data_IF_570896416298
#
_entry.id   IF_570896416298
#
_cell.length_a   1.000
_cell.length_b   1.000
_cell.length_c   1.000
_cell.angle_alpha   90.00
_cell.angle_beta   90.00
_cell.angle_gamma   90.00
#
_symmetry.space_group_name_H-M   'P 1'
#
loop_
_entity.id
_entity.type
_entity.pdbx_description
1 polymer ?
#
# COMPACT_ATOMS: atom_id res chain seq x y z
N UNK A 1 -14.99 -30.48 10.86
CA UNK A 1 -13.94 -29.81 10.23
C UNK A 1 -14.06 -29.08 9.08
N UNK A 2 -15.05 -30.27 8.17
CA UNK A 2 -15.07 -29.38 6.92
C UNK A 2 -16.41 -28.31 6.53
N UNK A 3 -17.08 -28.35 7.38
CA UNK A 3 -18.27 -27.46 7.64
C UNK A 3 -17.50 -26.12 7.86
N UNK A 4 -16.35 -26.08 8.47
CA UNK A 4 -15.61 -24.85 9.23
C UNK A 4 -15.05 -24.41 7.77
N UNK A 5 -14.38 -25.55 7.06
CA UNK A 5 -13.88 -25.07 6.19
C UNK A 5 -14.49 -23.99 5.03
N UNK A 6 -15.62 -24.59 4.96
CA UNK A 6 -16.77 -24.47 3.63
C UNK A 6 -17.84 -23.02 4.28
N UNK A 7 -17.45 -23.09 5.86
CA UNK A 7 -18.26 -21.43 6.44
C UNK A 7 -17.04 -20.28 6.19
N UNK A 8 -15.36 -20.51 6.10
CA UNK A 8 -14.75 -19.92 6.41
C UNK A 8 -14.32 -19.35 4.84
N UNK A 9 -14.65 -20.46 3.85
CA UNK A 9 -14.53 -19.82 2.12
C UNK A 9 -15.80 -18.80 1.93
N UNK A 10 -16.74 -19.23 2.42
CA UNK A 10 -18.16 -18.44 2.38
C UNK A 10 -17.92 -16.99 2.73
N UNK A 11 -17.64 -16.97 4.03
CA UNK A 11 -17.13 -15.72 4.81
C UNK A 11 -16.01 -14.93 4.09
N UNK A 12 -15.44 -15.41 3.00
CA UNK A 12 -14.20 -14.79 2.68
C UNK A 12 -14.07 -14.42 0.88
N UNK A 13 -15.11 -15.52 0.29
CA UNK A 13 -15.83 -14.62 -1.02
C UNK A 13 -16.96 -13.54 -0.16
N UNK A 14 -17.39 -13.78 0.02
CA UNK A 14 -18.61 -12.90 0.59
C UNK A 14 -18.24 -11.62 0.51
N UNK A 15 -16.58 -11.51 1.75
CA UNK A 15 -15.81 -10.16 2.02
C UNK A 15 -15.34 -9.89 0.64
N UNK A 16 -14.87 -10.64 0.10
CA UNK A 16 -14.54 -9.82 -1.44
C UNK A 16 -15.58 -9.32 -2.43
N UNK A 17 -16.95 -10.19 -2.56
CA UNK A 17 -17.97 -9.35 -3.25
C UNK A 17 -18.23 -8.54 -2.50
N UNK A 18 -18.31 -8.11 -1.23
CA UNK A 18 -18.89 -6.91 -0.53
C UNK A 18 -17.21 -5.90 -0.94
N UNK A 19 -16.17 -5.74 -0.93
CA UNK A 19 -15.38 -5.20 -1.44
C UNK A 19 -15.59 -4.64 -3.02
N UNK A 20 -16.29 -5.22 -3.90
CA UNK A 20 -16.44 -5.13 -5.54
C UNK A 20 -17.51 -3.98 -5.18
N UNK A 21 -18.42 -3.80 -4.42
CA UNK A 21 -19.18 -2.72 -4.50
C UNK A 21 -19.18 -1.74 -4.42
N UNK A 22 -19.24 -0.25 -4.54
CA UNK A 22 -18.91 1.14 -4.89
C UNK A 22 -19.34 2.10 -3.52
N UNK A 23 -19.74 1.12 -2.22
CA UNK A 23 -19.96 2.30 -1.25
C UNK A 23 -18.69 1.14 -0.13
N UNK A 24 -17.89 0.57 -0.22
CA UNK A 24 -16.79 0.16 0.34
C UNK A 24 -15.27 0.63 -0.35
N UNK A 25 -15.17 1.68 0.60
CA UNK A 25 -13.50 2.43 0.23
C UNK A 25 -12.30 1.55 0.71
N UNK A 26 -11.29 1.70 -0.09
CA UNK A 26 -10.11 1.28 -0.01
C UNK A 26 -9.41 0.94 1.31
N UNK A 27 -9.61 2.00 2.32
CA UNK A 27 -9.45 1.98 3.86
C UNK A 27 -10.55 0.52 4.12
N UNK A 28 -11.40 0.63 4.12
CA UNK A 28 -12.44 -0.34 4.76
C UNK A 28 -12.17 -1.28 3.74
N UNK A 29 -11.93 -1.86 3.09
CA UNK A 29 -11.59 -3.06 2.48
C UNK A 29 -10.36 -3.50 2.99
N UNK A 30 -9.51 -2.41 3.33
CA UNK A 30 -8.37 -3.04 4.23
C UNK A 30 -8.27 -3.70 5.60
N UNK A 31 -9.09 -2.50 6.06
CA UNK A 31 -9.50 -3.04 7.40
C UNK A 31 -10.17 -4.21 7.64
N UNK A 32 -11.36 -4.25 7.11
CA UNK A 32 -11.82 -5.75 6.79
C UNK A 32 -11.03 -6.67 6.74
N UNK A 33 -10.28 -7.01 5.40
CA UNK A 33 -9.02 -7.76 5.19
C UNK A 33 -7.98 -8.46 6.50
N UNK A 34 -7.76 -7.21 7.47
CA UNK A 34 -7.27 -7.27 8.32
C UNK A 34 -8.10 -7.71 9.98
N UNK A 35 -9.08 -7.74 9.30
CA UNK A 35 -10.04 -8.05 10.93
C UNK A 35 -10.20 -9.88 10.80
N UNK A 36 -10.37 -10.15 9.08
CA UNK A 36 -10.45 -11.30 8.41
C UNK A 36 -9.12 -12.17 8.86
N UNK A 37 -8.05 -11.28 8.81
CA UNK A 37 -6.55 -12.08 8.87
C UNK A 37 -6.37 -12.48 10.56
N UNK A 38 -6.90 -11.87 11.29
CA UNK A 38 -6.90 -12.19 13.03
C UNK A 38 -8.00 -12.62 13.48
N UNK A 39 -8.78 -13.08 12.55
CA UNK A 39 -10.16 -13.90 13.32
C UNK A 39 -10.22 -15.20 12.81
N UNK A 40 -9.57 -15.48 11.44
CA UNK A 40 -9.62 -16.80 10.71
C UNK A 40 -8.58 -17.08 9.95
N UNK A 41 -7.70 -18.90 9.51
CA UNK A 41 -6.59 -18.91 8.56
C UNK A 41 -7.38 -18.72 7.00
N UNK A 42 -6.63 -18.23 6.30
CA UNK A 42 -6.39 -17.54 5.36
C UNK A 42 -7.07 -18.93 4.41
N UNK A 43 -8.06 -18.93 3.73
CA UNK A 43 -8.72 -20.59 2.85
C UNK A 43 -8.27 -20.89 1.86
N UNK A 44 -7.41 -19.76 1.33
CA UNK A 44 -7.19 -19.99 -0.31
C UNK A 44 -5.56 -19.76 -0.16
N UNK A 45 -4.90 -19.99 0.37
CA UNK A 45 -2.97 -19.70 1.22
C UNK A 45 -2.17 -20.02 0.02
N UNK A 46 -2.50 -20.66 -0.65
CA UNK A 46 -1.79 -21.47 -2.01
C UNK A 46 -1.67 -20.50 -3.34
N UNK A 47 -3.35 -19.55 -3.06
CA UNK A 47 -3.81 -19.08 -4.23
C UNK A 47 -3.51 -17.88 -4.48
N UNK A 48 -3.00 -17.20 -2.85
CA UNK A 48 -2.80 -15.91 -2.74
C UNK A 48 -1.96 -14.81 -3.14
N UNK A 49 -0.78 -15.60 -3.15
CA UNK A 49 0.35 -14.76 -3.89
C UNK A 49 -0.05 -14.89 -5.27
N UNK A 50 -0.57 -15.51 -6.06
CA UNK A 50 -0.62 -15.47 -7.79
C UNK A 50 -1.99 -14.47 -7.88
N UNK A 51 -2.78 -14.70 -6.85
CA UNK A 51 -4.14 -13.29 -7.19
C UNK A 51 -3.90 -12.47 -6.84
N UNK A 52 -3.07 -11.92 -5.73
CA UNK A 52 -2.42 -10.32 -5.58
C UNK A 52 -1.71 -9.91 -6.43
N UNK A 53 -0.50 -10.62 -7.09
CA UNK A 53 0.05 -10.31 -8.40
C UNK A 53 -0.79 -10.11 -9.77
N UNK A 54 -1.85 -10.67 -9.91
CA UNK A 54 -2.61 -10.43 -11.17
C UNK A 54 -3.56 -9.38 -10.86
N UNK A 55 -4.04 -9.08 -9.38
CA UNK A 55 -4.82 -8.38 -9.11
C UNK A 55 -4.44 -7.21 -9.15
N UNK A 56 -3.06 -6.53 -8.47
CA UNK A 56 -2.28 -5.93 -8.36
C UNK A 56 -2.08 -4.74 -9.75
N UNK A 57 -1.24 -6.11 -10.99
CA UNK A 57 -1.31 -5.53 -12.33
C UNK A 57 -2.33 -5.52 -12.87
N UNK A 58 -3.71 -5.87 -12.91
CA UNK A 58 -4.64 -4.69 -13.18
C UNK A 58 -5.07 -3.87 -12.97
N UNK A 59 -4.91 -3.81 -11.80
CA UNK A 59 -5.08 -2.21 -10.65
C UNK A 59 -4.15 -0.85 -11.23
N UNK A 60 -2.93 -1.29 -11.35
CA UNK A 60 -1.68 -0.85 -11.96
C UNK A 60 -1.91 -0.01 -13.16
N UNK A 61 -2.39 -1.53 -14.36
CA UNK A 61 -2.92 -0.82 -15.90
C UNK A 61 -4.71 0.14 -15.75
N UNK A 62 -5.27 -0.78 -14.83
CA UNK A 62 -6.65 0.38 -15.10
C UNK A 62 -6.37 1.63 -14.70
N UNK A 63 -5.52 1.67 -13.80
CA UNK A 63 -5.34 3.73 -13.08
C UNK A 63 -4.48 4.09 -14.15
N UNK A 64 -3.65 3.62 -15.13
CA UNK A 64 -3.29 3.89 -15.79
C UNK A 64 -4.07 4.70 -17.01
N UNK A 65 -5.26 3.81 -17.81
CA UNK A 65 -5.95 4.25 -18.27
C UNK A 65 -6.74 5.54 -17.94
N UNK A 66 -6.81 5.90 -16.76
CA UNK A 66 -7.76 7.15 -16.18
C UNK A 66 -6.15 9.10 -16.06
N UNK A 67 -5.09 8.11 -16.22
CA UNK A 67 -4.13 9.53 -16.19
C UNK A 67 -3.69 9.69 -17.75
N UNK A 68 -4.09 11.17 -17.61
CA UNK A 68 -3.15 11.90 -18.38
C UNK A 68 -1.33 12.17 -18.07
N UNK A 69 -1.22 11.18 -20.23
CA UNK A 69 0.80 10.89 -19.98
C UNK A 69 1.14 12.41 -19.91
N UNK A 70 0.95 13.53 -20.38
CA UNK A 70 1.54 14.79 -20.24
C UNK A 70 1.77 14.76 -18.59
N UNK A 71 1.08 15.57 -18.40
CA UNK A 71 0.57 15.49 -16.59
C UNK A 71 1.69 14.53 -15.76
N UNK A 72 1.66 13.15 -15.85
CA UNK A 72 2.22 12.54 -15.59
C UNK A 72 4.09 12.37 -15.84
N UNK A 73 4.09 13.23 -17.39
CA UNK A 73 5.62 13.15 -17.77
C UNK A 73 5.95 14.38 -16.99
N UNK A 74 5.31 15.39 -16.82
CA UNK A 74 5.79 16.80 -16.20
C UNK A 74 5.91 16.03 -14.94
N UNK A 75 5.50 16.01 -13.93
CA UNK A 75 5.37 15.51 -12.78
C UNK A 75 6.65 14.68 -12.35
N UNK A 76 6.82 13.87 -13.15
CA UNK A 76 8.01 12.59 -13.29
C UNK A 76 9.18 13.34 -13.24
N UNK A 77 9.23 14.20 -14.07
CA UNK A 77 10.41 15.37 -14.24
C UNK A 77 10.70 15.57 -13.10
N UNK A 78 9.98 16.42 -12.27
CA UNK A 78 10.03 17.20 -11.24
C UNK A 78 10.26 16.47 -10.23
N UNK A 79 9.67 15.16 -10.25
CA UNK A 79 9.59 14.02 -9.00
C UNK A 79 10.81 13.36 -8.71
N UNK A 80 11.99 12.88 -9.64
CA UNK A 80 12.94 11.93 -10.03
C UNK A 80 13.60 11.81 -8.33
N UNK A 81 14.11 13.67 -8.83
CA UNK A 81 15.19 14.01 -7.58
C UNK A 81 15.07 13.45 -6.13
N UNK A 82 13.61 13.92 -5.99
CA UNK A 82 12.92 14.37 -4.50
C UNK A 82 12.63 12.47 -4.86
N UNK A 83 12.22 11.57 -5.25
CA UNK A 83 12.11 10.34 -5.11
C UNK A 83 12.96 9.34 -4.66
N UNK A 84 14.27 9.86 -5.22
CA UNK A 84 15.80 9.14 -5.09
C UNK A 84 16.12 9.63 -3.49
N UNK A 85 16.02 10.98 -3.52
CA UNK A 85 16.47 11.65 -2.02
C UNK A 85 15.46 10.66 -1.02
N UNK A 86 14.05 10.51 -1.33
CA UNK A 86 13.31 10.04 -0.06
C UNK A 86 13.79 8.30 0.22
N UNK A 87 13.88 7.84 -0.74
CA UNK A 87 13.95 6.31 -0.93
C UNK A 87 15.80 6.03 -0.34
N UNK A 88 16.64 6.73 -0.43
CA UNK A 88 17.82 7.13 0.33
C UNK A 88 18.11 7.02 1.76
N UNK A 89 16.69 8.34 2.09
CA UNK A 89 16.67 8.65 3.53
C UNK A 89 15.83 7.83 4.07
N UNK A 90 14.64 7.17 3.90
CA UNK A 90 13.90 5.86 4.60
C UNK A 90 14.70 4.96 4.49
N UNK A 91 15.82 4.23 3.33
CA UNK A 91 16.35 3.28 3.36
C UNK A 91 17.37 3.35 4.71
N UNK A 92 17.99 4.28 4.67
CA UNK A 92 19.37 4.97 6.10
C UNK A 92 18.40 4.50 7.12
N UNK A 93 17.59 5.44 7.18
CA UNK A 93 16.69 5.37 8.68
C UNK A 93 16.17 4.28 9.08
N UNK A 94 15.41 3.16 7.83
CA UNK A 94 15.46 1.69 8.04
C UNK A 94 16.31 1.03 8.71
N UNK A 95 17.56 1.18 8.15
CA UNK A 95 19.12 0.60 8.30
C UNK A 95 19.37 0.98 10.04
N UNK A 96 19.31 1.89 10.32
CA UNK A 96 19.45 2.28 11.58
C UNK A 96 18.65 1.85 12.82
N UNK A 97 17.38 2.07 12.41
CA UNK A 97 16.43 1.21 12.85
C UNK A 97 15.97 0.08 13.37
N UNK A 98 16.67 -0.80 12.38
CA UNK A 98 16.52 -2.37 12.26
C UNK A 98 17.56 -2.48 13.46
N UNK A 99 19.00 -1.54 13.32
CA UNK A 99 20.31 -1.75 14.28
C UNK A 99 19.64 -1.43 15.86
N UNK A 100 19.27 -0.67 15.64
CA UNK A 100 18.55 0.17 17.52
C UNK A 100 17.63 -1.06 17.84
N UNK A 101 16.61 -1.70 17.25
CA UNK A 101 15.55 -2.17 17.73
C UNK A 101 16.25 -4.02 17.31
N UNK A 102 17.51 -4.41 16.69
CA UNK A 102 17.84 -5.69 17.16
C UNK A 102 17.24 -6.53 15.71
N UNK A 103 16.69 -5.89 15.22
CA UNK A 103 15.83 -6.45 13.77
C UNK A 103 16.52 -7.37 13.02
N UNK A 104 15.89 -8.63 12.72
CA UNK A 104 16.67 -9.47 11.45
C UNK A 104 16.93 -8.45 10.50
N UNK A 105 18.29 -8.68 9.42
CA UNK A 105 18.83 -7.22 8.62
C UNK A 105 17.96 -7.33 7.10
N UNK A 106 17.62 -8.66 6.41
CA UNK A 106 16.28 -8.97 5.62
C UNK A 106 15.16 -8.27 6.21
N UNK A 107 14.35 -8.56 7.02
CA UNK A 107 13.03 -8.62 8.01
C UNK A 107 12.86 -6.76 7.42
N UNK A 108 14.10 -6.16 8.26
CA UNK A 108 14.50 -4.48 8.26
C UNK A 108 14.97 -3.77 6.78
N UNK A 109 14.88 -4.76 6.33
CA UNK A 109 15.56 -3.86 4.54
C UNK A 109 14.27 -3.98 3.79
N UNK A 110 13.61 -5.22 4.08
CA UNK A 110 12.35 -5.53 3.14
C UNK A 110 10.89 -4.25 3.53
N UNK A 111 10.82 -3.97 5.17
CA UNK A 111 9.79 -3.37 5.43
C UNK A 111 10.59 -2.02 5.06
N UNK A 112 11.91 -1.61 5.44
CA UNK A 112 12.05 0.19 4.09
C UNK A 112 12.12 0.11 3.17
N UNK A 113 12.32 -1.01 2.32
CA UNK A 113 12.15 -1.18 0.89
C UNK A 113 10.60 -0.78 0.71
N UNK A 114 9.78 -2.04 1.26
CA UNK A 114 8.26 -1.46 1.04
C UNK A 114 7.75 -0.15 1.72
N UNK A 115 8.40 0.68 2.85
CA UNK A 115 7.63 1.77 2.94
C UNK A 115 8.59 2.64 2.50
N UNK A 116 9.40 2.81 1.77
CA UNK A 116 10.04 3.55 0.64
C UNK A 116 9.55 3.80 -0.82
N UNK A 117 9.68 2.76 -1.47
CA UNK A 117 9.07 1.95 -2.91
C UNK A 117 7.32 2.31 -3.32
N UNK A 118 7.07 1.53 -2.84
CA UNK A 118 5.25 1.19 -3.19
C UNK A 118 5.00 -0.03 -2.61
N UNK A 119 5.48 -0.07 -1.30
CA UNK A 119 5.34 -0.89 -0.44
C UNK A 119 5.28 -2.66 -0.87
N UNK A 120 3.63 -3.41 -0.80
CA UNK A 120 4.08 -4.98 -0.78
C UNK A 120 4.47 -5.40 -2.63
N UNK A 121 4.65 -4.61 -3.63
CA UNK A 121 4.92 -4.98 -5.03
C UNK A 121 6.86 -4.84 -4.70
N UNK A 122 7.56 -4.17 -4.26
CA UNK A 122 8.60 -3.72 -3.61
C UNK A 122 9.39 -4.69 -2.90
N UNK A 123 8.73 -5.34 -1.63
CA UNK A 123 8.72 -6.61 -1.29
C UNK A 123 8.92 -7.99 -2.08
N UNK A 124 8.03 -7.92 -2.83
CA UNK A 124 7.34 -9.41 -3.61
C UNK A 124 8.63 -8.98 -4.34
N UNK A 125 9.28 -7.67 -4.94
CA UNK A 125 10.28 -7.58 -6.25
C UNK A 125 11.32 -8.08 -5.55
N UNK A 126 12.04 -7.43 -4.70
CA UNK A 126 13.16 -7.61 -3.81
C UNK A 126 13.53 -8.69 -2.52
N UNK A 127 12.47 -9.58 -2.33
CA UNK A 127 12.56 -10.63 -1.69
C UNK A 127 13.37 -12.06 -2.64
N UNK A 128 13.14 -12.67 -3.68
CA UNK A 128 14.21 -13.29 -4.16
C UNK A 128 15.64 -12.97 -4.01
N UNK A 129 15.46 -11.95 -4.43
CA UNK A 129 17.26 -11.62 -4.42
C UNK A 129 17.66 -11.02 -3.28
N UNK A 130 17.10 -10.81 -2.26
CA UNK A 130 17.30 -11.36 -0.78
C UNK A 130 17.45 -12.45 -0.05
N UNK A 131 17.08 -13.57 -1.04
CA UNK A 131 16.59 -15.20 -0.23
C UNK A 131 15.90 -15.22 1.04
N UNK A 132 14.90 -14.00 1.12
CA UNK A 132 13.75 -13.92 1.95
C UNK A 132 12.78 -15.26 2.38
N UNK A 133 13.43 -16.05 3.46
CA UNK A 133 12.11 -17.01 4.22
C UNK A 133 10.36 -16.46 3.97
N UNK A 134 10.07 -17.28 3.67
CA UNK A 134 8.79 -17.05 3.75
C UNK A 134 7.85 -16.20 5.18
N UNK A 135 8.66 -16.32 6.12
CA UNK A 135 8.63 -15.89 7.31
C UNK A 135 9.17 -14.42 7.35
N UNK A 136 10.17 -14.19 6.90
CA UNK A 136 10.47 -12.87 6.53
C UNK A 136 9.34 -12.23 6.05
N UNK A 137 9.58 -12.41 4.65
CA UNK A 137 8.10 -11.74 3.52
C UNK A 137 7.09 -11.40 3.84
N UNK A 138 6.49 -12.14 4.99
CA UNK A 138 5.04 -12.36 5.65
C UNK A 138 5.13 -11.31 6.88
N UNK A 139 6.10 -11.13 7.68
CA UNK A 139 6.09 -10.34 8.97
C UNK A 139 6.15 -8.81 8.06
N UNK A 140 7.30 -8.51 7.28
CA UNK A 140 7.05 -7.52 6.37
C UNK A 140 5.98 -6.53 5.59
N UNK A 141 5.53 -7.98 4.73
CA UNK A 141 4.42 -7.28 4.47
C UNK A 141 2.87 -7.29 5.73
N UNK A 142 2.71 -8.11 6.30
CA UNK A 142 1.68 -7.62 7.45
C UNK A 142 2.73 -5.93 8.65
N UNK A 143 3.42 -5.80 8.82
CA UNK A 143 4.07 -4.67 9.13
C UNK A 143 3.63 -3.13 8.18
N UNK A 144 3.88 -3.29 6.71
CA UNK A 144 4.17 -2.42 6.20
C UNK A 144 2.28 -2.24 5.45
N UNK A 145 1.86 -3.26 5.45
CA UNK A 145 0.43 -3.25 5.10
C UNK A 145 -0.29 -2.47 6.53
N UNK A 146 -0.25 -2.87 7.71
CA UNK A 146 -0.79 -2.49 9.15
C UNK A 146 -0.65 -0.84 9.42
N UNK A 147 0.80 -0.40 8.60
CA UNK A 147 1.24 1.00 8.85
C UNK A 147 0.33 1.72 7.68
N UNK A 148 0.22 1.07 6.65
CA UNK A 148 -0.76 2.03 5.48
C UNK A 148 -2.15 2.41 5.94
N UNK A 149 -2.61 1.07 6.88
CA UNK A 149 -3.81 1.12 7.64
C UNK A 149 -4.05 2.15 7.99
N UNK A 150 -2.81 2.14 8.95
CA UNK A 150 -3.15 3.64 9.62
C UNK A 150 -3.44 4.79 9.52
N UNK A 151 -2.04 5.16 8.15
CA UNK A 151 -1.83 6.10 7.51
C UNK A 151 -3.54 6.41 6.62
N UNK A 152 -4.03 5.08 6.64
CA UNK A 152 -5.66 6.03 5.80
C UNK A 152 -6.60 6.67 6.38
N UNK A 153 -6.53 5.82 7.61
CA UNK A 153 -7.49 7.03 9.05
C UNK A 153 -6.77 7.95 9.48
N UNK A 154 -5.12 8.15 9.61
CA UNK A 154 -4.90 9.19 10.20
C UNK A 154 -4.74 10.29 9.45
N UNK A 155 -4.29 10.21 7.95
CA UNK A 155 -3.70 11.50 7.21
C UNK A 155 -5.07 12.10 6.77
N UNK A 156 -6.35 11.69 6.45
CA UNK A 156 -7.70 12.33 6.26
C UNK A 156 -7.66 13.21 7.84
N UNK A 157 -7.78 12.60 8.83
CA UNK A 157 -7.97 12.90 9.81
C UNK A 157 -6.99 14.00 10.51
N UNK A 158 -5.77 14.27 10.56
CA UNK A 158 -4.71 15.25 9.77
C UNK A 158 -4.90 16.43 9.37
N UNK A 159 -4.96 16.17 7.60
CA UNK A 159 -5.54 16.97 6.63
C UNK A 159 -6.84 17.98 7.07
N UNK A 160 -7.17 17.25 7.85
CA UNK A 160 -8.79 17.93 8.45
C UNK A 160 -8.82 18.95 9.32
N UNK A 161 -8.18 18.54 10.25
CA UNK A 161 -7.68 19.38 11.37
C UNK A 161 -6.36 20.80 11.00
N UNK A 162 -5.84 20.31 9.76
CA UNK A 162 -4.41 21.50 9.60
C UNK A 162 -5.25 21.84 8.62
N UNK A 163 -6.84 22.18 7.97
CA UNK A 163 -7.48 22.47 7.66
C UNK A 163 -6.80 23.02 6.21
N UNK A 164 -6.32 21.71 5.82
CA UNK A 164 -5.56 21.65 4.34
C UNK A 164 -6.73 21.07 3.07
N UNK A 165 -5.96 22.82 2.23
CA UNK A 165 -6.82 22.22 0.69
C UNK A 165 -6.61 21.15 0.31
N UNK A 166 -8.10 20.87 -0.58
CA UNK A 166 -7.76 19.15 -1.24
C UNK A 166 -6.01 19.05 -2.40
N UNK A 167 -5.61 20.27 -2.77
CA UNK A 167 -4.66 20.43 -3.62
C UNK A 167 -3.31 20.08 -2.36
N UNK A 168 -3.18 20.70 -1.59
CA UNK A 168 -2.39 20.33 -0.55
C UNK A 168 -2.32 18.88 0.29
N UNK A 169 -3.23 18.97 0.39
CA UNK A 169 -3.34 17.39 0.89
C UNK A 169 -3.14 16.27 -0.21
N UNK A 170 -3.25 16.58 -1.23
CA UNK A 170 -3.19 15.61 -2.36
C UNK A 170 -1.29 15.03 -2.53
N UNK A 171 -1.03 16.37 -2.88
CA UNK A 171 0.04 16.54 -2.84
C UNK A 171 1.10 15.96 -1.27
N UNK A 172 0.66 16.24 -0.18
CA UNK A 172 1.12 15.37 1.12
C UNK A 172 0.98 14.40 0.72
N UNK A 173 -0.42 13.17 0.75
CA UNK A 173 -0.32 12.09 0.37
C UNK A 173 0.65 11.78 -0.92
N UNK A 174 0.71 12.11 -1.33
CA UNK A 174 1.64 11.66 -2.71
C UNK A 174 3.17 11.74 -2.36
N UNK A 175 3.67 12.24 -1.47
CA UNK A 175 5.12 12.72 -0.91
C UNK A 175 5.18 11.69 -0.27
N UNK A 176 3.83 11.67 1.24
CA UNK A 176 4.43 11.21 2.57
C UNK A 176 4.46 9.85 2.51
N UNK A 177 3.17 9.02 1.64
CA UNK A 177 2.26 7.50 1.37
C UNK A 177 3.31 7.01 0.39
N UNK A 178 3.74 6.02 0.24
CA UNK A 178 4.54 5.72 -0.13
C UNK A 178 3.80 4.57 -1.11
N UNK A 179 2.84 3.77 -0.48
CA UNK A 179 2.10 2.86 -1.22
C UNK A 179 0.86 3.46 -2.17
N UNK A 180 0.94 3.22 -3.52
CA UNK A 180 0.35 3.38 -4.00
C UNK A 180 -1.22 3.44 -3.95
N UNK A 181 -1.13 2.19 -3.42
CA UNK A 181 -2.76 1.99 -3.14
C UNK A 181 -3.62 2.59 -2.12
N UNK A 182 -2.94 3.07 -1.34
CA UNK A 182 -3.03 3.91 0.22
C UNK A 182 -2.97 5.33 -0.02
N UNK A 183 -2.39 5.96 -0.67
CA UNK A 183 -2.30 7.02 -1.26
C UNK A 183 -3.86 7.58 -2.01
N UNK A 184 -3.92 6.71 -2.63
CA UNK A 184 -5.61 6.84 -3.83
C UNK A 184 -6.88 6.54 -2.69
N UNK A 185 -6.86 5.46 -1.63
CA UNK A 185 -7.44 5.47 -0.51
C UNK A 185 -8.06 6.71 0.35
N UNK A 186 -6.54 7.02 0.99
CA UNK A 186 -6.61 8.23 1.65
C UNK A 186 -7.23 9.63 1.50
N UNK A 187 -6.41 10.10 -0.16
CA UNK A 187 -7.12 10.71 -1.10
C UNK A 187 -8.32 10.84 -1.36
N UNK A 188 -8.94 9.62 -1.77
CA UNK A 188 -10.19 9.69 -2.46
C UNK A 188 -11.33 9.69 -1.45
N UNK A 189 -11.00 9.55 0.09
CA UNK A 189 -11.99 10.14 1.34
C UNK A 189 -11.66 11.19 1.23
N UNK A 190 -10.87 12.03 1.27
CA UNK A 190 -10.44 13.95 1.07
C UNK A 190 -11.08 14.69 -0.25
N UNK A 191 -11.16 14.36 -1.27
CA UNK A 191 -11.67 14.81 -2.40
C UNK A 191 -11.04 14.31 -3.51
N UNK A 192 -12.27 14.79 -5.05
CA UNK A 192 -12.11 14.17 -5.91
C UNK A 192 -10.88 14.82 -6.54
N UNK A 193 -10.67 16.23 -6.20
CA UNK A 193 -9.10 16.72 -6.64
C UNK A 193 -7.90 16.05 -5.70
N UNK A 194 -8.38 15.99 -4.68
CA UNK A 194 -7.25 15.40 -3.99
C UNK A 194 -6.37 13.79 -4.28
N UNK A 195 -7.55 13.03 -5.03
CA UNK A 195 -7.43 11.84 -5.49
C UNK A 195 -6.81 12.20 -6.89
N UNK A 196 -6.88 12.76 -7.95
CA UNK A 196 -6.73 13.16 -8.81
C UNK A 196 -4.93 13.78 -8.81
N UNK A 197 -4.96 14.91 -7.53
CA UNK A 197 -3.29 15.05 -7.93
C UNK A 197 -2.45 14.42 -7.55
N UNK A 198 -3.26 13.46 -6.05
CA UNK A 198 -2.46 12.73 -5.68
C UNK A 198 -1.68 11.34 -6.12
N UNK A 199 -2.95 10.91 -7.00
CA UNK A 199 -2.48 9.62 -7.98
C UNK A 199 -1.56 9.60 -9.26
N UNK A 200 -1.95 11.03 -9.61
CA UNK A 200 -0.83 11.26 -10.62
C UNK A 200 0.06 11.90 -10.12
N UNK A 201 0.17 12.25 -9.17
CA UNK A 201 2.05 12.69 -8.63
C UNK A 201 2.42 11.37 -8.04
N UNK A 202 1.83 10.49 -7.58
CA UNK A 202 2.62 9.24 -6.78
C UNK A 202 2.64 8.46 -8.72
N UNK A 203 2.01 8.37 -9.36
CA UNK A 203 2.11 7.55 -10.57
C UNK A 203 3.52 8.22 -11.56
N UNK A 204 3.43 9.31 -11.28
CA UNK A 204 4.52 10.13 -12.16
C UNK A 204 6.18 9.50 -11.86
N UNK A 205 6.42 9.34 -9.88
CA UNK A 205 7.29 9.60 -9.75
C UNK A 205 7.83 7.87 -9.07
N UNK A 206 6.89 7.20 -9.30
CA UNK A 206 7.49 6.04 -8.78
C UNK A 206 7.67 4.82 -10.14
#
# INVERSE_FOLDING_TARGET
MQLQLNARKFLFISAILLCLLPFISPPLALLLGLILAQLMEHPFAGLNHRATNWLLKFSVVGLGFGMNVVTALEAGREGILFTVVSIFVVLSAGFVLGKLFHTGPKTSFLIAAGTAICGGSAIAALSPVMKASEKEISVSLGIVFMLNAVALFLFPAVGRAMHLSQGQFGMWCAIAIHDTSSVVGAAGKYGEQALQIATTVKLARA
#
